data_IF_865713396098
#
_entry.id   IF_865713396098
#
_cell.length_a   1.000
_cell.length_b   1.000
_cell.length_c   1.000
_cell.angle_alpha   90.00
_cell.angle_beta   90.00
_cell.angle_gamma   90.00
#
_symmetry.space_group_name_H-M   'P 1'
#
loop_
_entity.id
_entity.type
_entity.pdbx_description
1 polymer ?
#
# COMPACT_ATOMS: atom_id res chain seq x y z
N UNK A 1 26.04 -18.50 -26.69
CA UNK A 1 24.99 -18.34 -27.29
C UNK A 1 24.76 -17.29 -27.36
N UNK A 2 24.32 -16.57 -28.24
CA UNK A 2 23.65 -15.04 -28.04
C UNK A 2 22.43 -15.31 -29.09
N UNK A 3 21.10 -14.77 -27.93
CA UNK A 3 19.84 -15.17 -28.46
C UNK A 3 19.40 -13.53 -29.06
N UNK A 4 19.02 -13.14 -30.09
CA UNK A 4 18.14 -11.67 -30.47
C UNK A 4 16.90 -12.27 -29.60
N UNK A 5 16.27 -10.92 -29.52
CA UNK A 5 14.94 -10.20 -29.55
C UNK A 5 14.37 -10.01 -30.18
N UNK A 6 13.40 -9.92 -31.53
CA UNK A 6 12.79 -9.39 -32.09
C UNK A 6 11.49 -8.79 -31.33
N UNK A 7 11.52 -7.43 -31.42
CA UNK A 7 10.66 -6.31 -31.05
C UNK A 7 9.50 -6.69 -31.91
N UNK A 8 8.22 -6.90 -31.56
CA UNK A 8 7.17 -6.32 -32.04
C UNK A 8 6.22 -5.42 -31.67
N UNK A 9 6.59 -4.09 -32.64
CA UNK A 9 5.57 -3.10 -32.93
C UNK A 9 4.10 -3.41 -34.03
N UNK A 10 2.92 -3.74 -33.21
CA UNK A 10 2.04 -3.60 -34.28
C UNK A 10 1.33 -2.64 -33.87
N UNK A 11 0.93 -1.55 -35.46
CA UNK A 11 0.53 -0.21 -35.19
C UNK A 11 -1.23 -0.67 -35.09
N UNK A 12 -1.59 0.41 -34.48
CA UNK A 12 -2.64 1.12 -34.17
C UNK A 12 -3.12 1.53 -35.27
N UNK A 13 -4.56 1.06 -36.16
CA UNK A 13 -5.37 0.94 -37.12
C UNK A 13 -6.47 2.31 -36.32
N UNK A 14 -6.25 3.20 -36.37
CA UNK A 14 -8.07 3.93 -36.81
C UNK A 14 -8.84 4.33 -38.05
N UNK A 15 -10.06 3.51 -37.73
CA UNK A 15 -10.72 3.75 -38.69
C UNK A 15 -11.92 4.89 -38.20
N UNK A 16 -11.47 5.69 -39.17
CA UNK A 16 -12.66 6.93 -39.06
C UNK A 16 -13.76 6.86 -40.55
N UNK A 17 -14.71 6.68 -39.80
CA UNK A 17 -16.22 6.43 -40.94
C UNK A 17 -17.03 8.29 -40.31
N UNK A 18 -17.22 8.46 -41.18
CA UNK A 18 -18.01 10.24 -41.39
C UNK A 18 -19.48 9.49 -42.16
N UNK A 19 -20.91 9.53 -41.91
CA UNK A 19 -21.95 10.04 -42.61
C UNK A 19 -22.63 9.23 -43.46
N UNK A 20 -23.69 9.06 -44.23
CA UNK A 20 -24.46 9.82 -44.97
C UNK A 20 -25.95 9.19 -44.36
N UNK A 21 -26.77 10.60 -44.13
CA UNK A 21 -27.59 11.20 -44.32
C UNK A 21 -29.29 10.35 -44.18
N UNK A 22 -30.12 10.39 -43.20
CA UNK A 22 -31.43 10.94 -43.45
C UNK A 22 -32.35 10.04 -43.63
N UNK A 23 -33.26 9.40 -43.21
CA UNK A 23 -35.01 9.83 -43.01
C UNK A 23 -35.84 9.88 -42.42
N UNK A 24 -36.79 11.13 -41.90
CA UNK A 24 -37.10 12.05 -40.79
C UNK A 24 -38.95 10.83 -40.92
N UNK A 25 -39.24 10.28 -40.13
CA UNK A 25 -40.18 9.96 -39.50
C UNK A 25 -40.76 10.32 -38.12
N UNK A 26 -41.79 11.14 -38.52
CA UNK A 26 -42.80 12.11 -37.27
C UNK A 26 -43.35 11.48 -36.35
N UNK A 27 -43.20 10.70 -35.25
CA UNK A 27 -44.34 10.14 -34.21
C UNK A 27 -43.94 10.44 -32.90
N UNK A 28 -45.15 11.04 -32.32
CA UNK A 28 -45.05 11.95 -31.07
C UNK A 28 -44.36 10.68 -29.82
N UNK A 29 -43.46 10.69 -28.70
CA UNK A 29 -43.27 10.06 -27.73
C UNK A 29 -42.33 11.24 -26.77
N UNK A 30 -42.96 11.81 -25.72
CA UNK A 30 -42.69 12.56 -24.76
C UNK A 30 -41.23 11.74 -24.15
N UNK A 31 -39.42 12.24 -24.54
CA UNK A 31 -38.82 12.15 -23.98
C UNK A 31 -37.92 12.94 -23.24
N UNK A 32 -38.14 12.83 -21.65
CA UNK A 32 -37.34 13.46 -20.80
C UNK A 32 -35.60 14.45 -20.98
N UNK A 33 -35.35 15.20 -20.94
CA UNK A 33 -34.02 15.85 -21.08
C UNK A 33 -33.05 14.77 -19.95
N UNK A 34 -32.40 14.00 -20.43
CA UNK A 34 -31.55 12.88 -19.77
C UNK A 34 -30.27 13.91 -19.33
N UNK A 35 -31.02 14.28 -18.03
CA UNK A 35 -29.30 14.85 -17.35
C UNK A 35 -28.50 13.90 -17.23
N UNK A 36 -27.16 14.47 -17.52
CA UNK A 36 -25.84 13.53 -17.87
C UNK A 36 -25.58 14.30 -15.96
N UNK A 37 -25.71 13.17 -14.94
CA UNK A 37 -25.32 12.70 -14.03
C UNK A 37 -23.53 13.10 -13.94
N UNK A 38 -23.34 14.20 -13.49
CA UNK A 38 -21.86 14.60 -13.33
C UNK A 38 -21.87 14.39 -12.13
N UNK A 39 -21.24 12.95 -12.16
CA UNK A 39 -21.01 12.37 -10.67
C UNK A 39 -19.09 13.32 -10.47
N UNK A 40 -19.43 14.22 -9.41
CA UNK A 40 -18.39 14.96 -9.22
C UNK A 40 -17.50 14.08 -8.55
N UNK A 41 -16.37 14.08 -8.34
CA UNK A 41 -15.50 13.23 -8.45
C UNK A 41 -15.38 13.74 -6.87
N UNK A 42 -15.09 13.05 -6.07
CA UNK A 42 -14.89 13.37 -4.68
C UNK A 42 -13.64 14.17 -4.14
N UNK A 43 -14.02 15.30 -3.30
CA UNK A 43 -13.11 16.11 -3.02
C UNK A 43 -11.74 15.56 -2.23
N UNK A 44 -10.43 15.91 -2.51
CA UNK A 44 -9.36 15.21 -1.70
C UNK A 44 -9.34 16.00 -0.62
N UNK A 45 -9.62 15.93 0.57
CA UNK A 45 -9.08 16.41 1.91
C UNK A 45 -8.06 17.08 2.24
N UNK A 46 -7.97 18.13 2.85
CA UNK A 46 -6.74 18.63 3.00
C UNK A 46 -5.57 17.87 4.23
N UNK A 47 -4.67 18.19 4.02
CA UNK A 47 -3.01 17.03 4.76
C UNK A 47 -3.39 17.19 6.39
N UNK A 48 -3.93 18.27 6.63
CA UNK A 48 -4.64 17.83 8.03
C UNK A 48 -5.94 17.01 8.40
N UNK A 49 -6.70 17.30 8.07
CA UNK A 49 -7.63 16.70 7.86
C UNK A 49 -7.79 14.90 7.61
N UNK A 50 -6.55 14.74 6.48
CA UNK A 50 -6.50 13.46 6.06
C UNK A 50 -5.36 12.87 7.02
N UNK A 51 -4.56 13.32 7.57
CA UNK A 51 -3.90 12.82 8.92
C UNK A 51 -4.92 12.04 9.70
N UNK A 52 -5.72 13.06 10.55
CA UNK A 52 -6.55 12.43 11.54
C UNK A 52 -7.40 11.33 10.91
N UNK A 53 -7.95 11.56 9.63
CA UNK A 53 -8.22 10.06 9.28
C UNK A 53 -7.90 8.95 9.19
N UNK A 54 -6.65 9.05 8.81
CA UNK A 54 -5.55 8.01 8.33
C UNK A 54 -5.71 7.42 10.49
N UNK A 55 -5.47 8.36 11.38
CA UNK A 55 -5.13 7.85 12.78
C UNK A 55 -6.57 7.18 12.95
N UNK A 56 -7.49 7.61 12.84
CA UNK A 56 -8.88 6.90 12.97
C UNK A 56 -8.66 5.67 12.57
N UNK A 57 -8.48 5.40 10.98
CA UNK A 57 -8.31 4.24 10.11
C UNK A 57 -7.63 3.46 10.71
N UNK A 58 -6.26 3.13 11.39
CA UNK A 58 -5.17 2.81 11.85
C UNK A 58 -5.99 2.46 13.19
N UNK A 59 -6.74 3.00 14.14
CA UNK A 59 -7.17 2.64 15.00
C UNK A 59 -8.19 1.61 14.96
N UNK A 60 -9.45 1.77 14.14
CA UNK A 60 -9.93 1.09 13.58
C UNK A 60 -9.92 -0.10 13.37
N UNK A 61 -9.14 -0.11 12.00
CA UNK A 61 -8.15 -1.17 11.34
C UNK A 61 -7.54 -2.74 12.33
N UNK A 62 -6.86 -1.93 13.50
CA UNK A 62 -6.31 -2.76 14.19
C UNK A 62 -7.10 -3.32 15.48
N UNK A 63 -8.33 -2.55 15.99
CA UNK A 63 -9.55 -3.23 16.34
C UNK A 63 -10.68 -4.11 15.46
N UNK A 64 -10.29 -4.07 14.22
CA UNK A 64 -10.62 -5.46 13.14
C UNK A 64 -10.82 -6.39 13.60
N UNK A 65 -8.87 -6.39 13.58
CA UNK A 65 -7.84 -7.56 13.62
C UNK A 65 -7.81 -7.99 15.17
N UNK A 66 -8.06 -7.26 15.92
CA UNK A 66 -8.03 -7.80 17.44
C UNK A 66 -8.46 -8.88 17.63
N UNK A 67 -7.34 -10.01 17.71
CA UNK A 67 -8.04 -11.52 18.22
C UNK A 67 -8.67 -12.13 17.23
N UNK A 68 -8.40 -11.95 16.09
CA UNK A 68 -9.65 -12.61 14.87
C UNK A 68 -8.23 -12.93 13.61
N UNK A 69 -8.19 -14.05 14.71
CA UNK A 69 -7.08 -15.02 13.35
C UNK A 69 -7.69 -15.99 12.41
N UNK A 70 -9.07 -15.77 12.15
CA UNK A 70 -9.67 -16.82 11.24
C UNK A 70 -9.64 -16.09 9.70
N UNK A 71 -9.64 -14.68 9.71
CA UNK A 71 -9.41 -14.08 8.39
C UNK A 71 -8.18 -13.47 7.68
N UNK A 72 -6.84 -14.45 8.75
CA UNK A 72 -5.80 -14.20 8.29
C UNK A 72 -5.03 -15.30 7.57
N UNK A 73 -3.90 -15.16 6.69
CA UNK A 73 -3.26 -16.00 5.86
C UNK A 73 -1.87 -15.74 6.11
N UNK A 74 -1.16 -16.56 6.87
CA UNK A 74 0.35 -16.59 7.29
C UNK A 74 1.44 -17.14 6.14
N UNK A 75 2.25 -16.45 6.12
CA UNK A 75 3.62 -16.99 5.01
C UNK A 75 4.92 -16.86 6.30
N UNK A 76 5.56 -18.35 6.28
CA UNK A 76 6.77 -18.23 6.62
C UNK A 76 8.04 -18.65 6.01
N UNK A 77 8.74 -18.17 6.00
CA UNK A 77 10.33 -18.55 5.43
C UNK A 77 11.63 -18.40 5.88
N UNK A 78 12.28 -19.71 6.39
CA UNK A 78 13.32 -19.57 6.62
C UNK A 78 14.46 -19.08 5.78
N UNK A 79 15.38 -18.35 6.08
CA UNK A 79 16.65 -17.95 4.99
C UNK A 79 17.58 -18.11 5.97
N UNK A 80 18.82 -18.54 5.41
CA UNK A 80 20.65 -18.90 5.80
C UNK A 80 21.21 -17.84 5.69
N UNK A 81 21.96 -17.04 6.42
CA UNK A 81 23.32 -16.40 6.22
C UNK A 81 24.17 -16.63 6.61
N UNK A 82 25.36 -16.48 5.65
CA UNK A 82 26.62 -16.64 6.48
C UNK A 82 27.06 -15.67 7.08
N UNK A 83 27.69 -15.64 8.27
CA UNK A 83 28.56 -14.64 9.00
C UNK A 83 29.88 -15.40 9.33
N UNK A 84 31.02 -14.41 8.99
CA UNK A 84 32.16 -15.39 9.64
C UNK A 84 32.75 -16.52 9.40
N UNK A 85 33.28 -16.76 7.97
CA UNK A 85 34.56 -18.37 8.29
C UNK A 85 33.10 -19.51 8.45
N UNK A 86 32.05 -19.66 7.53
CA UNK A 86 31.11 -20.70 7.39
C UNK A 86 30.51 -20.99 7.89
N UNK A 87 30.16 -20.47 9.54
CA UNK A 87 29.02 -20.34 10.01
C UNK A 87 27.52 -19.95 9.83
N UNK A 88 26.71 -20.62 9.12
CA UNK A 88 25.80 -20.04 9.01
C UNK A 88 24.65 -20.23 9.98
N UNK A 89 23.68 -18.92 9.93
CA UNK A 89 22.62 -19.55 10.72
C UNK A 89 21.54 -18.66 10.23
N UNK A 90 20.41 -19.50 10.84
CA UNK A 90 19.05 -19.65 10.32
C UNK A 90 17.94 -18.58 11.02
N UNK A 91 17.11 -17.95 9.84
CA UNK A 91 16.26 -16.75 10.47
C UNK A 91 14.97 -16.57 9.90
N UNK A 92 14.19 -16.88 10.42
CA UNK A 92 12.67 -17.10 10.40
C UNK A 92 12.23 -15.63 9.67
N UNK A 93 12.02 -15.55 8.21
CA UNK A 93 10.92 -14.68 7.94
C UNK A 93 9.64 -14.92 8.25
N UNK A 94 8.71 -14.13 8.62
CA UNK A 94 7.10 -14.20 8.85
C UNK A 94 6.22 -12.73 8.27
N UNK A 95 5.03 -13.59 7.50
CA UNK A 95 4.74 -12.36 6.77
C UNK A 95 2.94 -12.81 7.26
N UNK A 96 1.90 -12.13 7.75
CA UNK A 96 0.78 -11.90 7.57
C UNK A 96 0.06 -10.89 7.12
N UNK A 97 -1.15 -12.05 6.26
CA UNK A 97 -2.55 -10.93 5.43
C UNK A 97 -3.58 -11.07 6.21
N UNK A 98 -3.78 -9.75 6.97
CA UNK A 98 -5.54 -10.17 7.49
C UNK A 98 -6.47 -9.21 5.93
N UNK A 99 -7.54 -10.07 6.11
CA UNK A 99 -9.06 -8.86 5.69
C UNK A 99 -10.10 -9.12 6.15
N UNK A 100 -10.77 -8.34 6.12
CA UNK A 100 -12.24 -8.37 6.48
C UNK A 100 -13.19 -7.60 5.46
N UNK A 101 -13.97 -8.36 5.52
CA UNK A 101 -15.61 -7.60 4.69
C UNK A 101 -16.14 -6.33 4.76
N UNK A 102 -15.04 -5.55 5.54
CA UNK A 102 -15.34 -3.89 5.13
C UNK A 102 -14.58 -3.21 4.56
N UNK A 103 -13.51 -4.12 3.56
CA UNK A 103 -12.75 -3.87 2.97
C UNK A 103 -11.24 -3.79 3.55
N UNK A 104 -11.41 -3.51 5.26
CA UNK A 104 -9.74 -3.21 5.44
C UNK A 104 -9.12 -4.25 5.67
N UNK A 105 -7.70 -4.06 4.85
CA UNK A 105 -6.61 -5.09 5.03
C UNK A 105 -5.58 -4.50 5.91
N UNK A 106 -4.37 -5.30 6.27
CA UNK A 106 -3.83 -5.02 7.34
C UNK A 106 -2.45 -6.49 6.90
N UNK A 107 -1.65 -6.13 6.55
CA UNK A 107 -0.47 -6.61 6.00
C UNK A 107 1.00 -6.70 7.16
N UNK A 108 1.11 -7.54 7.69
CA UNK A 108 2.30 -7.43 8.90
C UNK A 108 3.31 -8.42 8.23
N UNK A 109 4.70 -8.35 8.25
CA UNK A 109 5.36 -8.59 8.15
C UNK A 109 7.01 -8.43 9.30
N UNK A 110 7.42 -9.32 9.42
CA UNK A 110 8.86 -9.43 10.56
C UNK A 110 9.85 -10.10 9.74
N UNK A 111 11.00 -9.43 9.60
CA UNK A 111 12.02 -9.84 8.58
C UNK A 111 13.31 -9.72 9.74
N UNK A 112 13.92 -10.78 10.32
CA UNK A 112 15.36 -11.06 10.83
C UNK A 112 16.52 -11.49 9.88
N UNK A 113 17.46 -10.96 10.85
CA UNK A 113 18.82 -11.61 10.00
C UNK A 113 20.30 -11.16 10.94
N UNK A 114 21.40 -11.71 11.37
CA UNK A 114 22.74 -11.38 11.72
C UNK A 114 22.43 -10.21 12.56
N UNK A 115 22.70 -9.93 13.51
CA UNK A 115 21.84 -8.31 14.00
C UNK A 115 21.39 -7.58 13.74
N UNK A 116 20.28 -7.70 12.70
CA UNK A 116 19.26 -6.44 11.88
C UNK A 116 17.97 -7.55 12.15
N UNK A 117 16.81 -6.41 12.13
CA UNK A 117 15.26 -6.92 11.90
C UNK A 117 15.00 -5.72 11.67
N UNK A 118 13.89 -6.02 11.13
CA UNK A 118 13.33 -5.47 10.22
C UNK A 118 10.95 -5.64 10.69
N UNK A 119 10.55 -4.96 10.85
CA UNK A 119 8.87 -4.68 10.85
C UNK A 119 8.27 -3.94 10.15
N UNK A 120 7.55 -4.69 9.13
CA UNK A 120 6.35 -3.68 8.13
C UNK A 120 4.88 -3.98 8.74
N UNK A 121 4.44 -3.13 8.66
CA UNK A 121 2.63 -2.96 8.51
C UNK A 121 2.30 -1.65 7.71
N UNK A 122 1.77 -3.03 7.14
CA UNK A 122 0.81 -1.91 5.65
C UNK A 122 -0.44 -2.00 5.89
N UNK A 123 -1.38 -1.14 5.99
CA UNK A 123 -2.44 -1.05 6.22
C UNK A 123 -3.50 0.05 4.89
N UNK A 124 -4.40 -1.03 4.44
CA UNK A 124 -5.26 -0.86 3.28
C UNK A 124 -6.54 -0.71 3.95
N UNK A 125 -7.26 0.39 2.88
CA UNK A 125 -9.10 0.15 2.53
C UNK A 125 -9.22 0.05 1.07
N UNK A 126 -9.97 -0.73 0.77
CA UNK A 126 -10.06 -1.77 -0.23
C UNK A 126 -9.16 -1.50 -1.44
N UNK A 127 -7.89 -2.56 -0.84
CA UNK A 127 -6.99 -2.46 -1.83
C UNK A 127 -6.12 -1.29 -1.95
N UNK A 128 -6.85 -0.05 -1.22
CA UNK A 128 -5.81 1.52 -1.58
C UNK A 128 -4.99 1.78 -0.12
N UNK A 129 -3.83 1.42 0.01
CA UNK A 129 -2.77 2.01 0.93
C UNK A 129 -3.06 3.11 1.75
N UNK A 130 -3.41 3.75 3.05
CA UNK A 130 -3.83 4.62 3.81
C UNK A 130 -2.86 5.18 4.68
N UNK A 131 -1.84 3.91 4.88
CA UNK A 131 -0.36 4.32 6.44
C UNK A 131 0.36 3.11 6.25
N UNK A 132 1.95 3.08 6.43
CA UNK A 132 2.74 2.26 6.21
C UNK A 132 3.19 2.85 7.25
N UNK A 133 3.71 1.66 8.13
CA UNK A 133 4.55 1.32 9.36
C UNK A 133 5.92 0.83 9.09
N UNK A 134 7.41 1.11 9.31
CA UNK A 134 8.55 0.38 9.36
C UNK A 134 9.45 0.84 10.23
N UNK A 135 9.68 -0.38 11.32
CA UNK A 135 10.89 -0.14 12.23
C UNK A 135 12.09 -1.30 11.83
N UNK A 136 12.94 -1.02 11.55
CA UNK A 136 14.57 -1.61 11.19
C UNK A 136 15.41 -1.24 12.35
N UNK A 137 15.98 -2.26 13.04
CA UNK A 137 17.04 -2.35 14.18
C UNK A 137 17.98 -3.03 13.35
N UNK A 138 19.38 -2.44 13.52
CA UNK A 138 20.39 -3.00 13.23
C UNK A 138 22.10 -2.54 14.06
N UNK A 139 22.50 -3.42 14.67
CA UNK A 139 23.20 -2.94 15.90
C UNK A 139 23.51 -1.88 16.74
N UNK A 140 22.24 -1.93 17.08
CA UNK A 140 22.22 -0.80 18.30
C UNK A 140 21.47 0.10 17.67
N UNK A 141 21.41 0.55 16.25
CA UNK A 141 20.51 1.33 15.85
C UNK A 141 19.36 1.22 15.00
N UNK A 142 18.44 2.20 15.18
CA UNK A 142 16.98 1.51 15.09
C UNK A 142 16.35 3.09 14.55
N UNK A 143 15.58 2.94 13.06
CA UNK A 143 15.35 3.67 12.31
C UNK A 143 13.31 3.19 11.97
N UNK A 144 12.47 4.15 12.32
CA UNK A 144 11.30 4.20 12.42
C UNK A 144 11.09 5.31 10.95
N UNK A 145 9.95 4.20 10.40
CA UNK A 145 9.41 4.90 9.45
C UNK A 145 8.08 4.89 9.05
N UNK A 146 7.40 6.19 9.02
CA UNK A 146 5.81 5.99 8.85
C UNK A 146 5.24 6.95 7.18
N UNK A 147 4.95 6.44 6.46
CA UNK A 147 4.38 6.88 5.08
C UNK A 147 2.58 6.86 5.20
N UNK A 148 2.10 8.22 4.97
CA UNK A 148 1.14 8.47 4.92
C UNK A 148 0.28 8.81 3.58
N UNK A 149 -0.56 8.37 3.25
CA UNK A 149 -1.20 8.06 2.04
C UNK A 149 -2.42 8.95 1.87
N UNK A 150 -2.16 9.93 0.47
CA UNK A 150 -4.05 10.29 0.25
C UNK A 150 -4.94 9.32 -0.62
N UNK A 151 -6.36 9.47 -0.34
CA UNK A 151 -7.22 9.00 -0.52
C UNK A 151 -7.19 7.66 -1.49
N UNK A 152 -6.57 8.47 -2.63
CA UNK A 152 -6.10 7.45 -3.79
C UNK A 152 -5.07 6.62 -3.99
N UNK A 153 -3.82 6.64 -2.91
CA UNK A 153 -2.90 5.62 -2.88
C UNK A 153 -1.98 6.74 -2.76
N UNK A 154 -1.69 8.50 -3.61
CA UNK A 154 -0.67 8.74 -3.59
C UNK A 154 -0.35 9.11 -2.48
N UNK A 155 1.24 8.79 -2.02
CA UNK A 155 1.88 9.51 -1.20
C UNK A 155 1.65 10.69 -0.31
N UNK A 156 1.45 10.99 0.43
CA UNK A 156 0.85 12.54 1.37
C UNK A 156 2.13 13.09 1.75
N UNK A 157 3.16 12.10 2.54
CA UNK A 157 3.99 12.31 3.41
C UNK A 157 5.05 11.36 4.17
N UNK A 158 6.01 11.69 4.27
CA UNK A 158 6.70 10.84 4.85
C UNK A 158 7.45 11.48 6.20
N UNK A 159 7.67 10.17 7.42
CA UNK A 159 8.43 10.94 9.07
C UNK A 159 9.33 9.57 8.56
N UNK A 160 10.40 10.13 9.36
CA UNK A 160 11.62 8.76 9.78
C UNK A 160 11.87 10.03 10.96
N UNK A 161 12.82 8.82 11.85
CA UNK A 161 13.03 8.98 12.68
C UNK A 161 14.12 8.02 13.28
N UNK A 162 15.01 8.35 13.70
CA UNK A 162 16.75 7.42 13.72
C UNK A 162 17.01 7.58 14.93
N UNK A 163 17.36 6.74 16.13
CA UNK A 163 18.64 6.75 17.15
C UNK A 163 19.36 6.78 16.75
N UNK A 164 20.70 7.72 16.97
CA UNK A 164 21.46 7.74 16.78
C UNK A 164 22.89 6.64 17.43
N UNK A 165 22.10 5.43 18.15
CA UNK A 165 23.35 4.58 18.98
C UNK A 165 24.39 5.47 20.01
N UNK A 166 24.03 6.48 19.88
CA UNK A 166 24.67 6.98 21.54
C UNK A 166 23.62 6.76 22.27
N UNK A 167 23.68 6.25 23.56
CA UNK A 167 23.43 6.21 24.93
C UNK A 167 23.63 7.16 25.25
N UNK A 168 22.14 8.20 25.30
CA UNK A 168 21.95 9.32 26.36
C UNK A 168 22.78 9.15 27.38
N UNK A 169 24.10 9.58 27.48
CA UNK A 169 24.13 9.83 28.92
C UNK A 169 24.59 11.19 29.19
N UNK A 170 23.00 11.74 29.50
CA UNK A 170 22.31 13.10 29.36
C UNK A 170 21.00 12.33 30.30
N UNK A 171 21.21 11.51 30.95
CA UNK A 171 20.01 11.95 32.34
C UNK A 171 19.92 13.82 32.75
N UNK A 172 19.48 14.68 32.60
CA UNK A 172 19.32 15.84 32.91
C UNK A 172 17.81 15.91 32.30
N UNK A 173 16.79 15.98 33.08
CA UNK A 173 16.41 16.67 34.52
C UNK A 173 14.66 16.37 34.64
#
# INVERSE_FOLDING_TARGET
MKNYVPVFMIALLMVTSCAEKKEEVKSTTETSPKQETVIAEPVEPDSLTRLQQIKSMVQECDNVFKGKKSSCIDGKKTVSEEVNEGEAFSFDQTATKCKDVSGYELHTAYFNGHEWSNTVKIYLKNGIPFFVFSETYSEGFATESRYYFKTKGELLSVLVRENDGLKDCTRNQ
#
